data_IF_886578009961
#
_entry.id   IF_886578009961
#
_cell.length_a   1.000
_cell.length_b   1.000
_cell.length_c   1.000
_cell.angle_alpha   90.00
_cell.angle_beta   90.00
_cell.angle_gamma   90.00
#
_symmetry.space_group_name_H-M   'P 1'
#
loop_
_entity.id
_entity.type
_entity.pdbx_description
1 polymer ?
#
# COMPACT_ATOMS: atom_id res chain seq x y z
N UNK A 1 22.02 17.24 -7.33
CA UNK A 1 21.55 15.78 -6.62
C UNK A 1 20.45 15.44 -7.02
N UNK A 2 20.57 14.07 -7.66
CA UNK A 2 19.31 13.56 -7.75
C UNK A 2 18.74 12.03 -7.33
N UNK A 3 18.35 11.56 -6.99
CA UNK A 3 17.74 10.10 -6.24
C UNK A 3 16.69 9.55 -6.47
N UNK A 4 16.29 8.22 -7.40
CA UNK A 4 15.22 7.64 -6.99
C UNK A 4 15.27 6.68 -5.92
N UNK A 5 13.64 6.92 -5.67
CA UNK A 5 12.83 5.64 -4.18
C UNK A 5 11.66 5.12 -5.38
N UNK A 6 11.87 4.17 -4.98
CA UNK A 6 10.78 2.77 -5.71
C UNK A 6 9.81 2.25 -4.87
N UNK A 7 8.62 2.47 -4.70
CA UNK A 7 8.00 2.01 -3.53
C UNK A 7 6.78 1.48 -3.91
N UNK A 8 6.15 -0.26 -3.67
CA UNK A 8 5.53 -1.25 -3.95
C UNK A 8 4.00 -0.75 -3.86
N UNK A 9 3.07 -1.37 -4.57
CA UNK A 9 1.63 -0.82 -4.86
C UNK A 9 1.07 -2.26 -3.55
N UNK A 10 0.45 -1.62 -2.14
CA UNK A 10 -0.26 -2.73 -1.74
C UNK A 10 -1.90 -2.98 -1.46
N UNK A 11 -2.45 -3.97 -0.98
CA UNK A 11 -3.28 -4.50 -0.40
C UNK A 11 -3.93 -4.13 0.94
N UNK A 12 -4.26 -3.51 1.63
CA UNK A 12 -4.79 -3.40 2.81
C UNK A 12 -6.15 -4.21 2.88
N UNK A 13 -6.27 -4.37 4.64
CA UNK A 13 -7.80 -5.10 4.83
C UNK A 13 -7.99 -6.62 4.59
N UNK A 14 -7.32 -7.21 3.44
CA UNK A 14 -7.37 -8.71 3.37
C UNK A 14 -8.42 -9.47 3.49
N UNK A 15 -9.96 -8.68 3.78
CA UNK A 15 -10.96 -9.10 4.23
C UNK A 15 -10.95 -9.02 5.91
N UNK A 16 -11.07 -10.10 6.68
CA UNK A 16 -10.96 -10.38 7.66
C UNK A 16 -9.81 -9.21 8.36
N UNK A 17 -9.01 -8.68 7.72
CA UNK A 17 -7.51 -8.18 8.56
C UNK A 17 -7.92 -6.54 8.44
N UNK A 18 -8.78 -5.86 8.53
CA UNK A 18 -9.27 -4.48 8.90
C UNK A 18 -8.34 -3.58 9.64
N UNK A 19 -7.85 -2.45 9.16
CA UNK A 19 -7.21 -1.72 9.39
C UNK A 19 -6.06 -2.09 9.91
N UNK A 20 -5.45 -3.36 10.24
CA UNK A 20 -4.23 -4.09 10.70
C UNK A 20 -3.67 -4.42 9.60
N UNK A 21 -3.98 -5.45 8.83
CA UNK A 21 -3.12 -5.79 7.83
C UNK A 21 -2.70 -5.84 6.40
N UNK A 22 -2.09 -5.94 5.90
CA UNK A 22 -1.74 -5.64 4.60
C UNK A 22 -0.43 -5.94 3.84
N UNK A 23 -0.72 -5.96 2.51
CA UNK A 23 0.65 -7.03 1.81
C UNK A 23 1.01 -6.01 0.70
N UNK A 24 2.00 -6.07 0.03
CA UNK A 24 3.16 -5.34 -1.06
C UNK A 24 2.52 -6.44 -2.20
N UNK A 25 2.88 -5.35 -3.47
CA UNK A 25 2.84 -6.41 -4.48
C UNK A 25 3.51 -5.82 -5.80
N UNK A 26 4.44 -6.31 -6.68
CA UNK A 26 5.53 -6.16 -7.47
C UNK A 26 4.73 -5.32 -8.50
N UNK A 27 4.18 -4.54 -8.46
CA UNK A 27 3.72 -2.98 -9.13
C UNK A 27 4.21 -1.63 -8.36
N UNK A 28 5.09 -0.48 -9.19
CA UNK A 28 5.38 0.06 -8.25
C UNK A 28 5.04 1.62 -8.75
N UNK A 29 5.45 2.37 -7.87
CA UNK A 29 5.90 3.76 -8.16
C UNK A 29 7.57 4.22 -8.15
N UNK A 30 7.90 5.02 -8.71
CA UNK A 30 8.97 5.24 -9.05
C UNK A 30 9.02 6.74 -8.35
N UNK A 31 9.58 7.66 -7.81
CA UNK A 31 9.82 9.37 -7.41
C UNK A 31 11.43 9.46 -7.61
N UNK A 32 11.35 10.29 -8.46
CA UNK A 32 12.41 10.61 -9.19
C UNK A 32 12.91 12.29 -7.97
N UNK A 33 13.72 12.48 -7.17
CA UNK A 33 13.40 13.97 -6.46
C UNK A 33 15.27 14.35 -6.89
N UNK A 34 14.72 15.45 -6.56
CA UNK A 34 16.25 16.51 -7.61
C UNK A 34 16.19 17.87 -6.32
N UNK A 35 17.48 18.07 -5.95
CA UNK A 35 17.46 19.08 -4.46
C UNK A 35 17.23 20.51 -5.44
N UNK A 36 16.20 21.52 -5.34
CA UNK A 36 15.91 23.28 -5.44
C UNK A 36 17.55 23.68 -5.28
N UNK A 37 18.08 24.45 -5.90
CA UNK A 37 19.04 25.86 -5.89
C UNK A 37 18.02 26.65 -5.49
N UNK A 38 18.45 27.97 -4.59
CA UNK A 38 18.36 28.77 -4.25
C UNK A 38 17.46 29.87 -5.14
N UNK A 39 17.85 29.73 -6.07
CA UNK A 39 16.96 31.14 -7.49
C UNK A 39 15.59 30.33 -7.80
N UNK A 40 15.42 28.60 -7.79
CA UNK A 40 14.38 28.27 -8.33
C UNK A 40 13.02 28.92 -7.74
N UNK A 41 11.92 29.35 -9.01
CA UNK A 41 10.86 30.33 -8.62
C UNK A 41 10.48 28.99 -8.05
N UNK A 42 9.44 30.02 -6.67
CA UNK A 42 8.67 28.75 -5.46
C UNK A 42 7.53 28.56 -5.92
N UNK A 43 7.06 29.11 -7.15
CA UNK A 43 5.47 29.08 -7.74
C UNK A 43 5.94 27.29 -8.72
N UNK A 44 6.81 26.67 -9.15
CA UNK A 44 6.80 25.66 -9.91
C UNK A 44 6.30 24.46 -8.89
N UNK A 45 5.61 24.13 -9.08
CA UNK A 45 5.01 22.87 -8.26
C UNK A 45 5.54 21.47 -9.06
N UNK A 46 5.67 20.69 -8.05
CA UNK A 46 6.54 19.34 -8.69
C UNK A 46 5.62 19.02 -10.11
N UNK A 47 7.10 18.50 -11.14
CA UNK A 47 6.50 17.84 -12.15
C UNK A 47 5.84 16.73 -12.68
N UNK A 48 4.38 16.25 -12.41
CA UNK A 48 4.22 14.91 -12.72
C UNK A 48 4.08 14.19 -13.86
N UNK A 49 4.70 13.44 -14.22
CA UNK A 49 4.38 12.87 -15.05
C UNK A 49 3.10 11.74 -15.13
N UNK A 50 2.41 11.23 -16.03
CA UNK A 50 1.44 9.72 -16.20
C UNK A 50 0.80 9.93 -15.17
N UNK A 51 0.83 10.43 -14.06
CA UNK A 51 -0.35 10.02 -12.73
C UNK A 51 -0.92 11.11 -12.79
N UNK A 52 -1.92 11.89 -13.59
CA UNK A 52 -2.76 13.09 -13.33
C UNK A 52 -3.36 12.88 -11.69
N UNK A 53 -3.32 12.59 -11.10
CA UNK A 53 -3.39 12.37 -9.16
C UNK A 53 -2.56 11.54 -9.00
N UNK A 54 -1.47 11.07 -8.85
CA UNK A 54 -0.27 10.01 -7.98
C UNK A 54 0.41 11.20 -6.28
N UNK A 55 -0.32 12.38 -7.26
CA UNK A 55 1.02 13.33 -5.51
C UNK A 55 -0.13 14.22 -5.32
N UNK A 56 -1.40 14.28 -5.55
CA UNK A 56 -2.29 15.52 -5.11
C UNK A 56 -3.76 14.55 -4.69
N UNK A 57 -3.93 14.26 -3.52
CA UNK A 57 -5.12 14.44 -2.68
C UNK A 57 -5.23 15.30 -2.05
N UNK A 58 -7.02 16.11 -2.96
CA UNK A 58 -7.36 17.22 -2.51
C UNK A 58 -6.51 18.72 -2.09
N UNK A 59 -5.93 18.75 -2.78
CA UNK A 59 -5.17 19.73 -3.36
C UNK A 59 -3.62 19.70 -2.32
N UNK A 60 -3.46 18.80 -1.74
CA UNK A 60 -2.07 18.07 -1.16
C UNK A 60 -1.19 17.65 -1.68
N UNK A 61 0.13 17.67 -1.47
CA UNK A 61 1.18 17.13 -1.97
C UNK A 61 1.32 15.95 -0.89
N UNK A 62 1.14 14.91 -1.06
CA UNK A 62 1.62 13.84 0.25
C UNK A 62 3.06 13.56 0.28
N UNK A 63 3.39 13.46 -0.96
CA UNK A 63 4.64 13.46 -0.89
C UNK A 63 5.56 14.62 0.15
N UNK A 64 5.34 15.78 -0.58
CA UNK A 64 5.87 16.75 0.27
C UNK A 64 5.78 16.82 2.20
N UNK A 65 4.46 16.50 1.83
CA UNK A 65 3.79 16.62 3.57
C UNK A 65 4.45 15.64 4.33
N UNK A 66 4.86 14.56 3.61
CA UNK A 66 5.71 13.70 4.48
C UNK A 66 6.94 13.68 4.83
N UNK A 67 7.66 14.43 3.55
CA UNK A 67 8.59 14.92 4.05
C UNK A 67 9.06 15.67 4.67
N UNK A 68 8.17 16.97 4.31
CA UNK A 68 8.39 18.07 5.77
C UNK A 68 8.05 17.59 6.85
N UNK A 69 7.42 16.65 7.08
CA UNK A 69 6.68 16.28 8.89
C UNK A 69 7.73 15.60 9.32
N UNK A 70 8.44 14.47 8.66
CA UNK A 70 9.94 13.97 8.86
C UNK A 70 10.88 14.93 9.33
N UNK A 71 10.62 15.73 8.54
CA UNK A 71 12.11 16.79 9.02
C UNK A 71 11.54 17.68 10.70
N UNK A 72 10.20 18.32 10.78
CA UNK A 72 9.86 18.05 11.79
C UNK A 72 10.15 17.47 12.42
N UNK A 73 9.40 16.42 12.78
CA UNK A 73 10.32 14.96 13.72
C UNK A 73 11.12 15.52 14.23
N UNK A 74 12.31 15.58 13.44
CA UNK A 74 13.83 15.78 13.59
C UNK A 74 14.04 16.74 14.33
N UNK A 75 13.26 18.11 14.32
CA UNK A 75 14.04 19.14 14.56
C UNK A 75 14.93 19.80 13.71
N UNK A 76 14.95 19.34 12.44
CA UNK A 76 16.06 19.94 11.25
C UNK A 76 15.14 20.75 9.81
N UNK A 77 16.17 21.66 9.41
CA UNK A 77 15.83 22.05 8.31
C UNK A 77 16.23 21.24 6.57
N UNK A 78 15.47 20.74 6.22
CA UNK A 78 15.38 20.17 4.93
C UNK A 78 15.91 21.13 3.48
N UNK A 79 16.94 20.89 2.72
CA UNK A 79 16.25 21.46 1.65
C UNK A 79 15.39 21.19 0.26
N UNK A 80 15.30 22.39 0.03
CA UNK A 80 13.77 21.91 -0.64
C UNK A 80 14.43 21.23 -1.77
N UNK A 81 13.14 20.25 -2.18
CA UNK A 81 13.27 19.48 -3.21
C UNK A 81 12.06 19.41 -4.59
N UNK A 82 12.55 19.06 -5.64
CA UNK A 82 11.22 18.69 -6.51
C UNK A 82 11.20 17.26 -6.65
N UNK A 83 10.20 16.75 -7.45
CA UNK A 83 9.63 15.11 -7.20
C UNK A 83 8.98 15.09 -8.79
N UNK A 84 9.51 13.91 -9.66
CA UNK A 84 8.70 13.35 -10.50
C UNK A 84 8.25 12.33 -10.24
N UNK A 85 6.96 11.83 -10.81
CA UNK A 85 6.59 10.66 -10.33
C UNK A 85 6.22 9.49 -11.58
N UNK A 86 6.61 8.55 -11.83
CA UNK A 86 6.17 8.05 -12.64
C UNK A 86 5.86 6.32 -12.08
N UNK A 87 4.29 6.01 -12.24
CA UNK A 87 3.79 4.97 -11.61
C UNK A 87 2.86 4.22 -12.57
N UNK A 88 3.16 3.00 -12.16
CA UNK A 88 1.96 1.82 -12.30
C UNK A 88 0.98 1.89 -11.36
N UNK A 89 0.93 2.21 -10.11
CA UNK A 89 -0.10 1.96 -9.15
C UNK A 89 -1.13 2.79 -9.43
N UNK A 90 -2.65 2.50 -9.81
CA UNK A 90 -3.65 3.28 -10.27
C UNK A 90 -4.03 3.70 -8.85
N UNK A 91 -4.27 5.45 -8.90
CA UNK A 91 -4.96 6.07 -8.04
C UNK A 91 -5.92 5.97 -7.48
N UNK A 92 -6.30 6.51 -6.28
CA UNK A 92 -7.85 5.94 -5.68
C UNK A 92 -8.70 4.90 -6.06
N UNK A 93 -7.66 3.82 -6.11
CA UNK A 93 -8.42 2.39 -6.35
C UNK A 93 -8.07 1.21 -5.43
N UNK A 94 -7.55 1.95 -3.94
CA UNK A 94 -7.49 0.75 -3.13
C UNK A 94 -6.57 -0.17 -3.39
N UNK A 95 -5.29 0.50 -4.40
CA UNK A 95 -3.76 -0.07 -4.17
C UNK A 95 -2.98 0.47 -3.56
N UNK A 96 -2.96 1.51 -2.50
CA UNK A 96 -2.04 1.86 -1.74
C UNK A 96 -1.12 3.14 -2.33
N UNK A 97 -1.91 3.97 -3.09
CA UNK A 97 -1.06 5.07 -4.13
C UNK A 97 -1.35 5.86 -2.68
N UNK A 98 -1.84 6.59 -2.04
CA UNK A 98 -1.95 7.40 -0.91
C UNK A 98 -0.06 7.12 0.21
N UNK A 99 -0.15 5.42 0.30
CA UNK A 99 0.92 5.49 1.16
C UNK A 99 1.83 5.50 0.49
N UNK A 100 2.24 4.89 -0.71
CA UNK A 100 3.19 5.32 -1.72
C UNK A 100 4.21 6.47 -1.49
N UNK A 101 3.60 7.68 -2.13
CA UNK A 101 3.60 9.04 -1.81
C UNK A 101 4.52 9.19 -0.28
N UNK A 102 3.52 8.91 0.73
CA UNK A 102 3.91 9.02 1.98
C UNK A 102 5.24 8.47 2.44
N UNK A 103 5.63 7.53 2.45
CA UNK A 103 6.72 6.33 2.81
C UNK A 103 7.91 6.97 1.47
N UNK A 104 7.46 7.23 0.34
CA UNK A 104 8.66 7.93 -0.52
C UNK A 104 8.90 9.45 0.31
N UNK A 105 8.21 10.04 0.33
CA UNK A 105 8.25 11.98 0.85
C UNK A 105 9.05 11.54 2.36
N UNK A 106 9.06 10.36 3.09
CA UNK A 106 9.47 10.35 4.42
C UNK A 106 10.98 9.52 4.31
N UNK A 107 11.30 8.67 3.55
CA UNK A 107 12.34 8.10 2.62
C UNK A 107 13.45 9.04 1.86
N UNK A 108 12.80 10.23 1.29
CA UNK A 108 13.76 11.41 0.82
C UNK A 108 14.19 11.89 2.33
N UNK A 109 12.85 12.71 3.08
CA UNK A 109 13.56 12.90 4.17
C UNK A 109 14.61 12.51 4.93
N UNK A 110 14.58 11.25 5.29
CA UNK A 110 15.30 10.34 5.92
C UNK A 110 16.49 10.27 5.12
N UNK A 111 16.92 10.04 3.97
CA UNK A 111 17.87 9.96 3.00
C UNK A 111 18.74 11.11 3.31
N UNK A 112 17.95 12.63 2.93
CA UNK A 112 18.41 14.13 3.21
C UNK A 112 19.18 14.29 4.41
N UNK A 113 18.47 13.79 5.56
CA UNK A 113 18.94 14.35 6.78
C UNK A 113 20.24 13.31 6.90
N UNK A 114 20.01 11.64 6.41
CA UNK A 114 21.80 11.31 6.31
C UNK A 114 22.54 11.61 5.96
N UNK A 115 22.65 12.41 5.31
CA UNK A 115 23.75 13.54 4.61
C UNK A 115 23.86 14.12 4.84
N UNK A 116 22.69 15.64 5.34
CA UNK A 116 22.77 16.87 6.04
C UNK A 116 23.69 16.82 7.28
N UNK A 117 23.55 15.42 8.08
CA UNK A 117 23.58 15.30 9.55
C UNK A 117 24.85 14.40 9.84
N UNK A 118 25.80 15.02 10.68
CA UNK A 118 26.62 13.73 11.21
C UNK A 118 25.98 12.65 11.85
N UNK A 119 26.87 11.65 11.57
CA UNK A 119 25.80 9.98 12.72
C UNK A 119 25.65 10.59 13.63
N UNK A 120 24.33 10.05 14.20
CA UNK A 120 24.19 10.96 15.77
C UNK A 120 23.78 9.46 16.48
N UNK A 121 24.98 9.09 17.95
CA UNK A 121 24.16 7.97 18.55
C UNK A 121 23.03 8.45 18.82
N UNK A 122 21.85 7.33 18.75
CA UNK A 122 20.78 6.75 19.02
C UNK A 122 19.55 6.57 18.06
N UNK A 123 19.76 6.06 16.03
CA UNK A 123 19.64 5.53 15.77
C UNK A 123 18.01 6.58 15.62
N UNK A 124 17.73 7.59 14.94
CA UNK A 124 16.41 8.85 15.02
C UNK A 124 16.38 8.48 12.86
N UNK A 125 17.18 7.79 12.78
CA UNK A 125 17.30 7.68 10.94
C UNK A 125 16.58 6.39 10.97
N UNK A 126 15.69 5.59 11.48
CA UNK A 126 15.33 3.89 11.29
C UNK A 126 13.76 3.90 10.52
N UNK A 127 13.88 2.56 10.19
CA UNK A 127 12.44 2.69 9.70
C UNK A 127 11.10 2.63 10.26
N UNK A 128 11.56 2.25 11.91
CA UNK A 128 10.17 2.82 12.29
C UNK A 128 10.18 4.19 12.92
N UNK A 129 11.21 5.13 12.63
CA UNK A 129 10.89 6.65 12.38
C UNK A 129 9.85 6.96 10.88
N UNK A 130 10.31 6.16 9.92
CA UNK A 130 9.31 6.63 8.62
C UNK A 130 7.74 6.08 8.89
N UNK A 131 8.17 4.61 9.36
CA UNK A 131 6.54 4.28 9.59
C UNK A 131 5.74 4.76 10.53
N UNK A 132 6.31 5.59 11.44
CA UNK A 132 5.84 6.09 12.33
C UNK A 132 4.93 7.64 12.06
N UNK A 133 5.87 8.34 11.27
CA UNK A 133 5.72 9.59 10.37
C UNK A 133 4.51 9.42 9.48
N UNK A 134 5.06 8.38 8.26
CA UNK A 134 4.06 8.05 7.48
C UNK A 134 2.51 7.34 8.07
N UNK A 135 2.86 6.66 8.86
CA UNK A 135 1.15 6.56 9.53
C UNK A 135 0.22 7.91 10.09
N UNK A 136 1.28 8.87 11.01
CA UNK A 136 0.67 9.94 10.83
C UNK A 136 0.00 10.98 10.45
N UNK A 137 0.64 10.60 9.01
CA UNK A 137 0.34 11.42 7.62
C UNK A 137 -0.98 10.52 6.81
N UNK A 138 -1.15 9.29 6.80
CA UNK A 138 -2.28 8.23 6.48
C UNK A 138 -3.37 8.30 7.29
N UNK A 139 -2.82 8.40 8.54
CA UNK A 139 -4.06 8.06 9.40
C UNK A 139 -4.13 6.43 9.87
N UNK A 140 -3.66 5.79 9.36
CA UNK A 140 -3.02 4.27 9.51
C UNK A 140 -2.57 3.25 8.83
N UNK A 141 -1.88 2.07 9.35
CA UNK A 141 -0.43 1.95 8.97
C UNK A 141 -0.63 0.57 8.20
N UNK A 142 -1.87 -0.24 7.73
CA UNK A 142 -2.17 -1.22 7.06
C UNK A 142 -1.61 -0.79 5.40
N UNK A 143 -1.20 0.04 4.91
CA UNK A 143 -0.78 0.47 3.82
C UNK A 143 0.73 0.77 3.99
N UNK A 144 0.97 1.79 5.06
CA UNK A 144 2.69 2.09 5.29
C UNK A 144 3.32 1.11 4.92
N UNK A 145 2.86 0.10 6.00
CA UNK A 145 3.54 -1.05 6.80
C UNK A 145 4.17 -1.59 5.41
N UNK A 146 3.43 -2.56 4.70
CA UNK A 146 3.83 -3.31 3.52
C UNK A 146 4.43 -2.71 2.29
N UNK A 147 3.64 -1.27 2.23
CA UNK A 147 4.71 -0.19 1.05
C UNK A 147 6.09 -0.39 1.78
N UNK A 148 6.56 0.34 2.79
CA UNK A 148 7.65 0.27 3.65
C UNK A 148 8.62 -1.20 3.94
N UNK A 149 8.36 -1.88 4.46
CA UNK A 149 8.88 -3.27 4.61
C UNK A 149 8.61 -4.40 3.94
N UNK A 150 7.63 -4.18 2.76
CA UNK A 150 7.06 -5.71 2.01
C UNK A 150 6.68 -6.62 2.52
N UNK A 151 6.12 -7.72 2.07
CA UNK A 151 5.72 -8.91 2.36
C UNK A 151 4.03 -9.01 2.80
N UNK A 152 3.55 -9.76 3.71
CA UNK A 152 2.16 -9.19 4.52
C UNK A 152 2.89 -8.98 5.87
N UNK A 153 2.28 -7.39 6.50
CA UNK A 153 2.53 -6.80 7.54
C UNK A 153 0.93 -7.09 8.52
N UNK A 154 1.23 -7.31 9.63
CA UNK A 154 0.59 -7.21 10.72
C UNK A 154 0.67 -5.62 11.42
N UNK A 155 -0.31 -4.62 11.33
CA UNK A 155 0.44 -3.39 11.91
C UNK A 155 -0.50 -2.62 12.76
N UNK A 156 -0.17 -2.03 13.79
CA UNK A 156 -1.36 -1.23 15.35
C UNK A 156 -0.09 -0.26 15.95
N UNK A 157 -0.97 0.94 16.11
CA UNK A 157 -0.19 1.65 16.80
C UNK A 157 -0.60 1.99 18.25
N UNK A 158 0.18 1.88 18.72
CA UNK A 158 0.45 1.45 20.59
C UNK A 158 1.42 2.37 21.42
N UNK A 159 0.96 3.20 22.47
CA UNK A 159 1.40 4.17 23.18
C UNK A 159 2.07 5.08 22.24
N UNK A 160 1.41 5.82 20.96
CA UNK A 160 1.49 6.99 20.76
C UNK A 160 3.22 6.17 19.67
N UNK A 161 3.30 4.81 19.51
CA UNK A 161 4.26 4.17 18.36
C UNK A 161 3.24 3.22 17.38
N UNK A 162 4.13 3.08 16.43
CA UNK A 162 3.33 1.78 15.49
C UNK A 162 4.46 0.94 15.62
N UNK A 163 3.68 -0.07 15.99
CA UNK A 163 4.41 -1.53 15.72
C UNK A 163 3.83 -2.55 14.38
N UNK A 164 4.84 -3.06 13.57
CA UNK A 164 4.75 -3.57 12.52
C UNK A 164 5.38 -5.30 12.91
N UNK A 165 4.72 -6.28 12.10
CA UNK A 165 5.17 -7.26 12.02
C UNK A 165 5.35 -8.00 10.85
N UNK A 166 5.93 -8.71 10.24
CA UNK A 166 5.68 -9.59 9.32
C UNK A 166 5.54 -11.03 9.33
N UNK A 167 4.59 -11.34 8.14
CA UNK A 167 4.32 -12.55 8.56
C UNK A 167 4.41 -13.43 7.55
N UNK A 168 4.60 -15.14 7.49
CA UNK A 168 5.14 -15.57 6.42
C UNK A 168 3.89 -15.91 5.55
N UNK A 169 4.24 -15.82 4.04
CA UNK A 169 3.35 -16.27 3.33
C UNK A 169 3.93 -17.68 2.39
N UNK A 170 2.83 -18.50 1.86
CA UNK A 170 3.32 -20.07 0.73
C UNK A 170 3.44 -19.34 0.17
N UNK A 171 3.96 -20.18 -0.57
CA UNK A 171 4.49 -19.71 -2.23
C UNK A 171 3.87 -20.63 -2.93
N UNK A 172 2.52 -21.02 -2.53
CA UNK A 172 1.32 -22.13 -3.17
C UNK A 172 0.61 -20.58 -3.47
N UNK A 173 0.12 -19.80 -2.41
CA UNK A 173 -0.17 -18.23 -3.05
C UNK A 173 -0.53 -17.81 -4.11
N UNK A 174 -1.54 -17.48 -5.13
CA UNK A 174 -1.66 -16.65 -6.37
C UNK A 174 -2.74 -15.74 -5.82
N UNK A 175 -1.94 -14.51 -6.94
CA UNK A 175 -3.35 -13.45 -6.54
C UNK A 175 -3.26 -12.56 -7.89
N UNK A 176 -4.73 -12.34 -7.70
CA UNK A 176 -5.36 -11.16 -9.03
C UNK A 176 -5.32 -9.95 -8.74
N UNK A 177 -5.33 -9.11 -9.31
CA UNK A 177 -5.96 -7.40 -8.45
C UNK A 177 -7.46 -7.07 -10.25
N UNK A 178 -8.55 -7.40 -9.52
CA UNK A 178 -9.14 -6.88 -10.70
C UNK A 178 -9.43 -5.15 -10.10
N UNK A 179 -9.44 -4.37 -11.39
CA UNK A 179 -8.75 -2.89 -11.10
C UNK A 179 -10.11 -2.18 -12.17
N UNK A 180 -11.55 -1.48 -11.49
CA UNK A 180 -12.21 -0.81 -12.00
C UNK A 180 -11.44 0.59 -12.83
N UNK A 181 -12.52 1.29 -13.71
CA UNK A 181 -12.03 2.74 -14.16
C UNK A 181 -12.04 3.75 -13.11
N UNK A 182 -13.63 3.17 -12.00
CA UNK A 182 -14.32 4.25 -10.95
C UNK A 182 -13.74 4.22 -9.68
N UNK A 183 -13.51 5.38 -9.39
CA UNK A 183 -12.44 5.68 -8.28
C UNK A 183 -13.21 5.43 -7.05
N UNK A 184 -12.94 5.19 -5.72
CA UNK A 184 -13.38 5.18 -4.44
C UNK A 184 -12.29 5.86 -3.49
N UNK A 185 -13.47 6.68 -2.52
CA UNK A 185 -12.38 7.60 -1.48
C UNK A 185 -12.41 6.79 -0.58
N UNK A 186 -11.45 7.16 0.11
CA UNK A 186 -10.79 6.30 1.95
C UNK A 186 -11.70 6.83 2.53
N UNK A 187 -11.99 8.21 2.22
CA UNK A 187 -12.67 8.81 3.28
C UNK A 187 -13.92 8.69 3.26
N UNK A 188 -14.38 8.31 2.36
CA UNK A 188 -16.44 8.60 1.85
C UNK A 188 -16.53 6.92 2.42
N UNK A 189 -15.90 5.67 1.89
CA UNK A 189 -15.45 4.43 2.09
C UNK A 189 -15.49 4.49 3.70
N UNK A 190 -15.17 5.16 4.78
CA UNK A 190 -14.81 4.95 5.72
C UNK A 190 -16.22 5.94 6.75
N UNK A 191 -16.40 7.16 6.20
CA UNK A 191 -17.17 7.46 6.53
C UNK A 191 -18.99 6.66 6.71
N UNK A 192 -18.85 5.68 5.78
CA UNK A 192 -20.16 4.45 5.64
C UNK A 192 -19.97 3.33 6.52
N UNK A 193 -18.91 3.01 7.77
CA UNK A 193 -18.64 2.20 8.49
C UNK A 193 -19.50 2.61 9.70
N UNK A 194 -19.87 1.71 10.43
CA UNK A 194 -20.70 2.01 11.98
C UNK A 194 -19.75 1.95 13.10
N UNK A 195 -20.15 3.23 13.75
CA UNK A 195 -19.21 3.56 14.46
C UNK A 195 -19.04 2.22 15.74
N UNK A 196 -19.78 1.25 15.78
CA UNK A 196 -19.70 0.23 17.27
C UNK A 196 -19.94 -0.44 16.24
N UNK A 197 -19.65 -1.99 16.53
CA UNK A 197 -19.86 -3.35 16.04
C UNK A 197 -20.46 -4.37 17.41
N UNK A 198 -21.14 -5.49 16.67
CA UNK A 198 -21.82 -5.98 18.07
C UNK A 198 -20.65 -6.99 18.33
N UNK A 199 -20.83 -7.50 19.68
CA UNK A 199 -19.73 -8.21 19.84
C UNK A 199 -19.79 -9.83 19.36
N UNK A 200 -20.74 -10.27 18.69
CA UNK A 200 -20.85 -11.31 17.75
C UNK A 200 -20.56 -11.16 16.48
N UNK A 201 -19.96 -9.83 15.75
CA UNK A 201 -19.72 -9.50 14.63
C UNK A 201 -17.87 -9.46 14.66
N UNK A 202 -17.67 -8.81 16.41
CA UNK A 202 -16.31 -9.02 16.80
C UNK A 202 -15.50 -10.52 16.71
N UNK A 203 -16.17 -10.89 17.43
CA UNK A 203 -15.77 -11.92 17.82
C UNK A 203 -15.58 -13.37 16.21
N UNK A 204 -16.39 -13.15 15.53
CA UNK A 204 -16.50 -13.73 14.45
C UNK A 204 -15.12 -13.30 13.25
N UNK A 205 -15.14 -11.91 13.30
CA UNK A 205 -13.79 -11.11 12.39
C UNK A 205 -12.24 -11.65 13.44
N UNK A 206 -12.47 -11.73 14.72
CA UNK A 206 -11.07 -12.12 15.54
C UNK A 206 -10.85 -13.51 15.04
N UNK A 207 -11.69 -14.62 14.88
CA UNK A 207 -11.43 -16.16 14.88
C UNK A 207 -11.37 -16.03 13.13
N UNK A 208 -12.14 -15.23 11.91
CA UNK A 208 -11.79 -14.88 10.91
C UNK A 208 -10.24 -14.84 10.63
N UNK A 209 -9.51 -13.65 11.35
CA UNK A 209 -8.43 -13.27 10.66
C UNK A 209 -7.72 -14.65 11.46
N UNK A 210 -7.57 -15.10 12.93
CA UNK A 210 -6.66 -15.79 12.76
C UNK A 210 -6.58 -17.07 11.69
N UNK A 211 -7.50 -17.72 10.97
CA UNK A 211 -7.96 -18.18 9.89
C UNK A 211 -7.07 -17.66 8.76
N UNK A 212 -7.34 -16.46 8.40
CA UNK A 212 -7.00 -16.03 7.57
C UNK A 212 -5.23 -16.06 7.72
N UNK A 213 -4.76 -15.35 8.46
CA UNK A 213 -3.38 -15.69 8.96
C UNK A 213 -2.39 -16.82 8.89
N UNK A 214 -2.85 -18.39 9.45
CA UNK A 214 -2.97 -19.64 9.15
C UNK A 214 -3.14 -20.05 7.65
N UNK A 215 -3.49 -19.50 7.17
CA UNK A 215 -4.15 -19.89 5.59
C UNK A 215 -2.90 -19.41 4.92
N UNK A 216 -2.88 -17.96 5.03
CA UNK A 216 -1.66 -17.62 4.56
C UNK A 216 -0.49 -17.72 4.49
N UNK A 217 -0.15 -18.04 5.60
CA UNK A 217 1.05 -19.03 6.40
C UNK A 217 1.40 -20.59 5.24
N UNK A 218 0.45 -21.14 5.46
CA UNK A 218 0.06 -22.32 5.08
C UNK A 218 -0.01 -22.58 3.26
N UNK A 219 -0.55 -21.93 2.85
CA UNK A 219 -1.65 -22.22 1.62
C UNK A 219 -3.07 -23.16 1.56
N UNK A 220 -3.61 -23.10 3.10
CA UNK A 220 -4.75 -24.20 3.21
C UNK A 220 -6.03 -23.17 2.27
N UNK A 221 -6.35 -23.78 1.45
CA UNK A 221 -7.84 -22.96 0.50
C UNK A 221 -8.87 -23.02 1.90
N UNK A 222 -9.23 -24.27 2.52
CA UNK A 222 -10.33 -24.30 3.62
C UNK A 222 -10.08 -22.80 4.57
N UNK A 223 -8.89 -23.13 5.15
CA UNK A 223 -8.98 -21.58 6.11
C UNK A 223 -8.88 -20.33 5.39
N UNK A 224 -8.36 -20.31 4.11
CA UNK A 224 -8.39 -19.02 3.34
C UNK A 224 -10.09 -18.83 3.41
N UNK A 225 -10.74 -19.50 3.00
CA UNK A 225 -11.92 -19.20 2.93
C UNK A 225 -12.96 -18.93 3.70
N UNK A 226 -12.38 -19.59 5.01
CA UNK A 226 -13.05 -18.93 6.13
C UNK A 226 -12.15 -17.55 6.65
N UNK A 227 -10.80 -17.55 6.62
CA UNK A 227 -10.23 -16.25 6.94
C UNK A 227 -10.41 -14.90 5.98
N UNK A 228 -10.91 -15.33 4.81
CA UNK A 228 -11.01 -14.30 3.63
C UNK A 228 -12.93 -13.69 4.25
N UNK A 229 -14.15 -13.57 5.11
CA UNK A 229 -14.65 -13.44 5.70
C UNK A 229 -14.72 -12.48 6.14
N UNK A 230 -15.46 -11.34 6.56
CA UNK A 230 -15.57 -10.28 7.17
C UNK A 230 -16.64 -9.99 7.28
N UNK A 231 -17.07 -8.97 8.71
CA UNK A 231 -18.43 -8.59 9.08
C UNK A 231 -18.11 -6.63 9.45
N UNK A 232 -16.23 -5.99 9.69
CA UNK A 232 -16.74 -5.37 9.93
C UNK A 232 -16.49 -3.62 8.85
N UNK A 233 -16.27 -4.13 7.78
CA UNK A 233 -15.98 -3.22 6.39
C UNK A 233 -16.90 -3.36 5.24
N UNK A 234 -16.45 -4.77 5.05
CA UNK A 234 -16.84 -5.44 3.47
C UNK A 234 -18.44 -5.49 3.15
N UNK A 235 -19.35 -5.62 4.35
CA UNK A 235 -20.78 -5.46 4.50
C UNK A 235 -21.24 -4.62 3.81
N UNK A 236 -20.06 -3.32 4.40
CA UNK A 236 -20.86 -1.77 3.95
C UNK A 236 -20.25 -1.60 2.83
N UNK A 237 -18.89 -2.00 2.21
CA UNK A 237 -18.28 -1.34 0.90
C UNK A 237 -18.84 -1.85 -0.41
N UNK A 238 -19.44 -3.49 -0.28
CA UNK A 238 -19.26 -4.21 -1.16
C UNK A 238 -20.63 -3.67 -2.27
N UNK A 239 -21.61 -3.37 -1.73
CA UNK A 239 -22.66 -2.64 -2.56
C UNK A 239 -22.46 -1.34 -3.25
N UNK A 240 -21.22 -0.69 -2.99
CA UNK A 240 -20.62 0.53 -3.54
C UNK A 240 -19.68 -0.22 -4.77
N UNK A 241 -19.41 -1.09 -4.98
CA UNK A 241 -18.61 -1.50 -5.70
C UNK A 241 -19.13 -2.66 -6.82
N UNK A 242 -19.65 -1.59 -7.97
CA UNK A 242 -20.54 -2.50 -9.19
C UNK A 242 -19.90 -4.12 -9.26
N UNK A 243 -20.37 -4.80 -9.92
CA UNK A 243 -20.38 -6.07 -10.39
C UNK A 243 -19.11 -7.04 -9.72
N UNK A 244 -19.37 -7.08 -7.88
CA UNK A 244 -18.14 -7.50 -6.83
C UNK A 244 -19.16 -9.05 -7.01
N UNK A 245 -20.41 -9.06 -6.78
CA UNK A 245 -20.89 -10.43 -6.54
C UNK A 245 -20.05 -11.30 -7.95
N UNK A 246 -20.63 -10.69 -9.10
CA UNK A 246 -20.41 -11.16 -10.36
C UNK A 246 -19.25 -11.82 -10.00
N UNK A 247 -18.39 -11.30 -9.71
CA UNK A 247 -17.14 -11.20 -9.89
C UNK A 247 -16.31 -12.60 -9.17
N UNK A 248 -17.04 -12.34 -7.54
CA UNK A 248 -17.08 -13.35 -6.49
C UNK A 248 -17.26 -14.86 -7.19
N UNK A 249 -17.96 -14.79 -7.49
CA UNK A 249 -19.14 -16.11 -7.79
C UNK A 249 -18.65 -16.56 -9.21
N UNK A 250 -17.52 -15.67 -10.32
CA UNK A 250 -16.70 -16.37 -10.87
C UNK A 250 -15.50 -16.85 -10.33
N UNK A 251 -14.48 -16.03 -9.39
CA UNK A 251 -13.53 -16.31 -9.14
C UNK A 251 -13.86 -17.58 -8.39
N UNK A 252 -14.62 -17.60 -8.09
CA UNK A 252 -14.87 -18.79 -6.61
C UNK A 252 -15.17 -20.37 -7.67
N UNK A 253 -16.19 -19.95 -8.57
CA UNK A 253 -16.54 -21.34 -9.40
C UNK A 253 -15.38 -22.03 -10.25
N UNK A 254 -14.14 -20.99 -10.53
CA UNK A 254 -12.65 -21.19 -10.68
C UNK A 254 -11.74 -22.11 -10.17
N UNK A 255 -12.41 -22.13 -8.51
CA UNK A 255 -11.22 -22.50 -7.50
C UNK A 255 -10.36 -21.62 -7.17
N UNK A 256 -10.95 -20.21 -6.63
CA UNK A 256 -10.30 -19.30 -5.63
C UNK A 256 -11.24 -19.55 -4.38
N UNK A 257 -10.19 -19.34 -3.79
CA UNK A 257 -10.39 -19.59 -1.91
C UNK A 257 -11.22 -18.22 -1.88
N UNK A 258 -11.14 -17.16 -2.42
CA UNK A 258 -12.01 -15.87 -2.48
C UNK A 258 -11.59 -15.20 -3.00
N UNK A 259 -12.63 -13.76 -2.93
CA UNK A 259 -12.28 -12.75 -3.49
C UNK A 259 -13.02 -11.64 -2.61
N UNK A 260 -11.88 -10.58 -2.27
CA UNK A 260 -12.35 -9.11 -1.06
C UNK A 260 -12.08 -7.97 -1.81
N UNK A 261 -12.20 -6.61 -1.00
CA UNK A 261 -11.79 -5.93 -1.21
C UNK A 261 -10.67 -5.18 -1.07
N UNK A 262 -10.06 -4.43 -1.85
CA UNK A 262 -8.05 -4.00 -1.69
C UNK A 262 -8.55 -3.30 -0.88
N UNK A 263 -8.06 -2.85 0.66
CA UNK A 263 -8.37 -1.89 0.88
C UNK A 263 -9.31 -1.13 1.65
N UNK A 264 -9.91 0.58 0.76
CA UNK A 264 -11.03 1.26 0.49
C UNK A 264 -11.72 0.41 -0.95
N UNK A 265 -11.42 0.05 -1.47
CA UNK A 265 -11.76 -0.68 -2.45
C UNK A 265 -11.50 0.75 -3.88
N UNK A 266 -12.03 0.75 -4.97
CA UNK A 266 -12.77 0.29 -5.45
C UNK A 266 -11.85 -1.33 -6.25
N UNK A 267 -11.01 -1.71 -6.19
CA UNK A 267 -9.71 -2.87 -6.55
C UNK A 267 -10.73 -3.65 -5.35
N UNK A 268 -10.85 -5.30 -6.45
CA UNK A 268 -10.69 -6.11 -5.78
C UNK A 268 -9.34 -7.05 -5.83
N UNK A 269 -9.21 -8.37 -4.81
CA UNK A 269 -8.45 -9.11 -4.82
C UNK A 269 -8.61 -10.38 -5.03
N UNK A 270 -8.47 -11.18 -5.94
CA UNK A 270 -8.36 -12.51 -6.34
C UNK A 270 -7.40 -13.43 -5.25
N UNK A 271 -8.11 -14.16 -4.41
CA UNK A 271 -6.94 -15.07 -3.14
C UNK A 271 -6.88 -16.15 -4.13
N UNK A 272 -5.96 -17.16 -4.35
CA UNK A 272 -5.96 -18.64 -5.33
C UNK A 272 -5.13 -19.40 -4.87
N UNK A 273 -4.71 -20.57 -4.84
CA UNK A 273 -3.32 -21.50 -5.05
C UNK A 273 -2.80 -21.83 -6.15
N UNK A 274 -1.53 -22.11 -6.35
CA UNK A 274 -1.17 -22.62 -7.72
C UNK A 274 -1.46 -23.62 -8.52
N UNK A 275 -2.34 -24.72 -8.32
CA UNK A 275 -3.73 -25.41 -8.55
C UNK A 275 -4.80 -25.21 -9.39
N UNK A 276 -5.07 -24.37 -8.66
CA UNK A 276 -6.70 -23.19 -9.76
C UNK A 276 -5.68 -22.09 -10.34
N UNK A 277 -4.64 -21.64 -10.51
CA UNK A 277 -3.75 -20.67 -10.92
C UNK A 277 -4.37 -20.53 -12.27
N UNK A 278 -4.40 -20.98 -13.24
CA UNK A 278 -4.48 -21.20 -14.94
C UNK A 278 -6.52 -21.59 -14.96
N UNK A 279 -7.24 -21.94 -13.87
CA UNK A 279 -8.46 -21.92 -14.01
C UNK A 279 -9.10 -20.66 -13.97
N UNK A 280 -8.71 -19.99 -12.91
CA UNK A 280 -8.83 -18.77 -12.13
C UNK A 280 -8.45 -17.81 -13.30
N UNK A 281 -7.45 -17.82 -13.85
CA UNK A 281 -6.68 -16.68 -14.61
C UNK A 281 -7.56 -16.55 -15.94
N UNK A 282 -7.99 -17.36 -16.68
CA UNK A 282 -8.69 -18.02 -17.41
C UNK A 282 -9.62 -17.05 -17.27
N UNK A 283 -10.75 -17.97 -16.01
CA UNK A 283 -11.92 -17.38 -16.00
C UNK A 283 -12.04 -15.74 -15.85
N UNK A 284 -10.35 -15.24 -15.00
CA UNK A 284 -10.92 -13.86 -14.87
C UNK A 284 -10.83 -13.06 -15.52
N UNK A 285 -9.77 -13.27 -17.34
CA UNK A 285 -9.71 -12.83 -18.23
C UNK A 285 -10.50 -12.60 -19.64
N UNK A 286 -11.52 -14.04 -18.87
CA UNK A 286 -12.99 -13.95 -19.83
C UNK A 286 -13.84 -13.45 -20.10
N UNK A 287 -14.30 -12.55 -20.75
CA UNK A 287 -15.47 -11.78 -20.70
C UNK A 287 -15.29 -10.42 -19.29
N UNK A 288 -14.26 -9.91 -19.55
CA UNK A 288 -13.85 -8.60 -18.20
C UNK A 288 -14.84 -7.73 -18.72
N UNK A 289 -15.44 -7.11 -18.10
CA UNK A 289 -16.82 -5.40 -18.16
C UNK A 289 -15.72 -4.53 -18.58
N UNK A 290 -16.36 -3.60 -19.28
CA UNK A 290 -15.97 -2.57 -19.86
C UNK A 290 -15.18 -2.10 -18.83
N UNK A 291 -14.55 -1.48 -18.44
CA UNK A 291 -13.87 -0.13 -17.77
C UNK A 291 -13.03 -1.30 -16.66
N UNK A 292 -13.20 -2.18 -16.52
CA UNK A 292 -11.90 -3.31 -15.50
C UNK A 292 -10.73 -3.54 -16.39
N UNK A 293 -9.81 -3.79 -15.08
CA UNK A 293 -8.57 -4.62 -15.67
C UNK A 293 -8.06 -5.62 -14.60
N UNK A 294 -7.80 -7.03 -15.39
CA UNK A 294 -7.56 -8.38 -14.28
C UNK A 294 -5.85 -8.06 -14.87
N UNK A 295 -4.90 -8.44 -13.22
CA UNK A 295 -3.29 -8.31 -13.17
C UNK A 295 -3.36 -9.34 -12.49
N UNK A 296 -2.36 -10.35 -12.69
CA UNK A 296 -1.97 -10.84 -11.84
C UNK A 296 -0.78 -10.26 -11.32
N UNK A 297 -0.28 -10.49 -9.88
CA UNK A 297 0.81 -9.38 -8.65
C UNK A 297 1.23 -10.75 -7.88
N UNK A 298 2.29 -10.43 -7.98
CA UNK A 298 3.26 -11.67 -6.85
C UNK A 298 3.56 -10.68 -5.58
N UNK A 299 3.47 -10.83 -4.50
CA UNK A 299 4.07 -10.15 -3.13
C UNK A 299 5.51 -9.57 -3.18
N UNK A 300 5.70 -8.27 -3.44
CA UNK A 300 6.94 -7.75 -3.19
C UNK A 300 7.56 -7.85 -1.91
N UNK A 301 8.29 -8.57 -1.27
CA UNK A 301 9.16 -9.02 -0.09
C UNK A 301 10.60 -7.99 0.80
N UNK A 302 10.53 -6.90 -0.37
CA UNK A 302 11.79 -5.77 0.45
C UNK A 302 11.14 -4.48 0.44
N UNK A 303 10.06 -3.72 -0.39
CA UNK A 303 9.59 -2.82 0.10
C UNK A 303 10.10 -1.85 -0.76
N UNK A 304 9.73 -0.67 0.02
CA UNK A 304 10.50 0.73 0.18
C UNK A 304 12.15 0.77 -0.28
N UNK A 305 12.61 1.10 -1.98
CA UNK A 305 14.14 0.94 -2.14
C UNK A 305 14.43 2.17 -2.59
N UNK A 306 15.69 2.94 -2.00
CA UNK A 306 16.14 3.82 -2.48
C UNK A 306 17.62 3.88 -3.37
N UNK A 307 17.49 4.47 -4.65
CA UNK A 307 18.54 4.02 -5.71
C UNK A 307 19.30 5.36 -6.14
N UNK A 308 20.94 5.42 -5.82
CA UNK A 308 21.37 7.16 -6.13
C UNK A 308 21.50 6.94 -7.03
N UNK A 309 21.60 8.17 -8.24
CA UNK A 309 22.07 8.15 -9.26
C UNK A 309 23.04 7.94 -10.00
N UNK A 310 23.34 7.72 -11.41
CA UNK A 310 25.17 6.97 -11.52
C UNK A 310 26.03 7.88 -11.63
N UNK A 311 25.82 9.32 -11.09
CA UNK A 311 26.55 10.38 -11.03
C UNK A 311 27.27 9.95 -10.24
N UNK A 312 26.60 9.62 -8.82
CA UNK A 312 27.12 9.30 -7.26
C UNK A 312 28.06 8.24 -7.19
N UNK A 313 27.56 6.87 -8.09
CA UNK A 313 28.68 5.83 -8.05
C UNK A 313 29.98 5.80 -8.95
N UNK A 314 30.06 6.96 -9.64
CA UNK A 314 31.02 7.48 -10.27
C UNK A 314 31.99 7.94 -8.89
N UNK A 315 31.42 8.81 -8.65
CA UNK A 315 32.62 9.69 -7.40
C UNK A 315 32.84 8.41 -6.12
N UNK A 316 31.96 7.70 -6.34
CA UNK A 316 32.97 6.44 -4.65
C UNK A 316 33.95 5.60 -5.61
N UNK A 317 34.60 5.58 -6.83
CA UNK A 317 35.23 5.11 -7.06
C UNK A 317 36.59 5.77 -7.44
N UNK A 318 36.63 6.78 -7.03
CA UNK A 318 38.01 7.85 -6.74
C UNK A 318 38.03 7.72 -5.43
#
# INVERSE_FOLDING_TARGET
>A
MSFTIRVPATSANLGSGFDCAGIAWNLYANYMFHLRQSDDNPAQAPVFSNAAAAGHHYGRNLVLDAYWRYAEMLGIALPRISVYIASDIPSTRGLGSSAACIVAGAEAARFMARRLMPPMRGGRFTDASILRVATEVEGHPDNVAPALYGGLQISRFIDGRVKACSCPLSEHLRFHVLIPDFASSTEKSRAGLPETVSRKDAVFNLSSFGFLLEGLRTGDAKLLQIGLKDRLHEPYRRPQIAQFEAWEKKAVAAGAAGLVISGAGSTLLCVSLAEAESRVEVALNEDVPKGWKVRAVRPDFVGATIAASDEEKASRKH
#
